data_IF_780587987095
#
_entry.id   IF_780587987095
#
_cell.length_a   1.000
_cell.length_b   1.000
_cell.length_c   1.000
_cell.angle_alpha   90.00
_cell.angle_beta   90.00
_cell.angle_gamma   90.00
#
_symmetry.space_group_name_H-M   'P 1'
#
loop_
_entity.id
_entity.type
_entity.pdbx_description
1 polymer ?
#
# COMPACT_ATOMS: atom_id res chain seq x y z
N UNK A 1 16.25 4.01 28.51
CA UNK A 1 15.83 4.54 27.02
C UNK A 1 14.35 4.33 26.66
N UNK A 2 13.61 4.83 27.52
CA UNK A 2 12.12 4.07 27.18
C UNK A 2 11.96 4.09 25.22
N UNK A 3 11.11 2.99 25.34
CA UNK A 3 11.01 2.74 24.05
C UNK A 3 9.53 2.87 23.48
N UNK A 4 9.37 4.32 22.88
CA UNK A 4 7.84 4.64 22.85
C UNK A 4 8.28 5.25 21.23
N UNK A 5 6.68 4.82 20.67
CA UNK A 5 6.23 4.79 19.63
C UNK A 5 4.80 5.57 19.55
N UNK A 6 4.93 6.82 18.72
CA UNK A 6 3.64 7.29 18.71
C UNK A 6 3.19 7.45 16.72
N UNK A 7 1.59 7.06 16.83
CA UNK A 7 0.98 7.30 15.21
C UNK A 7 0.21 8.61 15.43
N UNK A 8 0.27 9.44 14.35
CA UNK A 8 -0.13 10.39 14.07
C UNK A 8 -0.78 10.45 12.98
N UNK A 9 -2.44 10.25 12.91
CA UNK A 9 -3.40 10.98 11.75
C UNK A 9 -3.30 12.26 11.19
N UNK A 10 -2.74 12.31 10.03
CA UNK A 10 -3.06 14.26 9.41
C UNK A 10 -4.64 13.69 8.81
N UNK A 11 -4.77 15.00 8.89
CA UNK A 11 -6.42 15.74 9.07
C UNK A 11 -6.21 16.30 8.33
N UNK A 12 -7.33 16.59 7.69
CA UNK A 12 -7.76 18.00 6.78
C UNK A 12 -6.73 18.13 5.21
N UNK A 13 -6.16 16.78 5.30
CA UNK A 13 -5.56 16.32 3.74
C UNK A 13 -7.44 16.62 3.16
N UNK A 14 -7.28 17.31 1.51
CA UNK A 14 -7.98 17.56 0.49
C UNK A 14 -8.54 16.24 -0.11
N UNK A 15 -9.56 16.21 -1.08
CA UNK A 15 -9.33 15.43 -2.35
C UNK A 15 -8.51 15.77 -3.14
N UNK A 16 -7.43 14.46 -3.01
CA UNK A 16 -6.55 14.59 -4.00
C UNK A 16 -7.14 14.34 -5.85
N UNK A 17 -6.86 14.97 -6.67
CA UNK A 17 -6.48 14.96 -8.31
C UNK A 17 -5.06 14.74 -8.67
N UNK A 18 -5.75 14.67 -10.11
CA UNK A 18 -4.60 14.07 -10.86
C UNK A 18 -3.55 15.17 -10.78
N UNK A 19 -1.96 15.35 -10.78
CA UNK A 19 -1.19 16.68 -11.04
C UNK A 19 -0.94 16.94 -9.44
N UNK A 20 -1.98 16.84 -8.59
CA UNK A 20 -1.35 17.40 -7.09
C UNK A 20 0.01 16.99 -6.75
N UNK A 21 0.79 18.13 -6.26
CA UNK A 21 1.58 17.68 -5.20
C UNK A 21 1.27 17.43 -4.01
N UNK A 22 1.18 15.92 -4.11
CA UNK A 22 1.21 15.12 -2.44
C UNK A 22 2.44 15.38 -1.84
N UNK A 23 3.60 15.62 -1.86
CA UNK A 23 4.46 16.14 -1.10
C UNK A 23 4.00 17.14 0.09
N UNK A 24 3.62 18.59 -1.22
CA UNK A 24 3.43 19.75 -0.75
C UNK A 24 2.05 19.72 0.86
N UNK A 25 1.08 18.58 -0.05
CA UNK A 25 -0.42 18.62 0.89
C UNK A 25 0.35 18.10 1.70
N UNK A 26 0.86 17.37 1.80
CA UNK A 26 1.29 16.16 3.16
C UNK A 26 2.15 17.05 4.52
N UNK A 27 2.86 17.64 4.05
CA UNK A 27 4.22 18.78 4.81
C UNK A 27 2.97 19.94 5.10
N UNK A 28 2.23 20.58 4.42
CA UNK A 28 1.00 21.65 5.06
C UNK A 28 0.06 21.01 6.32
N UNK A 29 -0.31 20.00 5.69
CA UNK A 29 -1.16 19.43 6.82
C UNK A 29 -0.71 18.87 8.37
N UNK A 30 0.65 18.31 8.15
CA UNK A 30 1.35 17.81 9.28
C UNK A 30 2.02 19.57 10.01
N UNK A 31 2.06 20.58 8.63
CA UNK A 31 2.26 21.48 10.01
C UNK A 31 1.41 22.66 10.93
N UNK A 32 0.02 22.30 9.92
CA UNK A 32 -1.41 22.88 10.64
C UNK A 32 -1.64 22.38 11.81
N UNK A 33 -1.39 21.03 12.35
CA UNK A 33 -0.92 19.79 13.14
C UNK A 33 -0.44 20.40 13.97
N UNK A 34 0.91 21.02 14.22
CA UNK A 34 1.95 21.48 15.00
C UNK A 34 2.89 19.82 14.65
N UNK A 35 2.66 19.34 13.90
CA UNK A 35 3.27 17.72 14.01
C UNK A 35 4.47 18.26 12.61
N UNK A 36 5.47 19.41 12.71
CA UNK A 36 6.29 19.20 12.19
C UNK A 36 7.43 17.15 11.28
N UNK A 37 6.99 17.18 9.84
CA UNK A 37 8.22 16.05 9.84
C UNK A 37 9.46 16.81 10.41
N UNK A 38 10.15 14.91 10.80
CA UNK A 38 11.35 15.36 11.30
C UNK A 38 12.19 13.87 11.15
N UNK A 39 13.59 13.68 10.98
CA UNK A 39 14.81 12.74 10.72
C UNK A 39 13.99 11.38 11.12
N UNK A 40 13.53 10.60 10.75
CA UNK A 40 13.31 8.96 11.12
C UNK A 40 11.91 8.67 11.17
N UNK A 41 11.11 9.94 10.85
CA UNK A 41 9.25 9.22 10.68
C UNK A 41 9.52 8.61 9.18
N UNK A 42 8.48 7.59 9.97
CA UNK A 42 7.56 6.63 8.78
C UNK A 42 6.30 7.04 8.80
N UNK A 43 6.54 7.74 7.07
CA UNK A 43 4.82 8.48 6.68
C UNK A 43 3.59 7.07 6.09
N UNK A 44 3.23 6.61 6.23
CA UNK A 44 2.19 5.63 6.05
C UNK A 44 1.31 6.18 5.13
N UNK A 45 1.32 5.66 3.54
CA UNK A 45 0.46 6.95 2.74
C UNK A 45 -0.25 5.96 2.14
N UNK A 46 -1.75 6.03 2.36
CA UNK A 46 -3.02 4.85 1.65
C UNK A 46 -2.30 5.02 -0.21
N UNK A 47 -2.74 3.77 -0.49
CA UNK A 47 -2.27 3.92 -2.32
C UNK A 47 -2.95 4.63 -2.78
N UNK A 48 -4.50 5.06 -2.72
CA UNK A 48 -5.77 5.71 -3.55
C UNK A 48 -5.04 7.56 -3.54
N UNK A 49 -4.61 7.83 -2.38
CA UNK A 49 -3.65 9.41 -2.64
C UNK A 49 -2.84 9.52 -3.57
N UNK A 50 -2.01 8.06 -3.74
CA UNK A 50 -1.20 8.35 -4.66
C UNK A 50 -1.70 8.23 -6.11
N UNK A 51 -2.19 6.98 -6.17
CA UNK A 51 -3.08 6.43 -7.69
C UNK A 51 -3.82 7.65 -7.94
N UNK A 52 -4.74 8.56 -7.29
CA UNK A 52 -5.01 9.86 -8.02
C UNK A 52 -4.24 10.65 -7.84
N UNK A 53 -3.08 11.38 -7.85
CA UNK A 53 -2.53 12.22 -7.71
C UNK A 53 -1.49 11.88 -9.00
N UNK A 54 -1.13 10.19 -9.38
CA UNK A 54 -0.63 10.20 -10.24
C UNK A 54 -1.83 9.60 -11.86
N UNK A 55 -2.86 9.84 -11.90
CA UNK A 55 -3.92 10.14 -12.90
C UNK A 55 -4.31 8.23 -12.98
N UNK A 56 -3.75 7.20 -11.82
CA UNK A 56 -4.00 6.14 -11.85
C UNK A 56 -5.77 5.59 -11.88
N UNK A 57 -6.84 6.36 -12.43
CA UNK A 57 -7.84 5.92 -12.20
C UNK A 57 -8.33 5.79 -13.63
N UNK A 58 -9.97 5.26 -13.79
CA UNK A 58 -10.08 4.65 -14.86
C UNK A 58 -11.77 5.06 -14.85
N UNK A 59 -12.62 5.31 -15.85
CA UNK A 59 -14.27 5.48 -15.65
C UNK A 59 -14.16 4.31 -16.61
N UNK A 60 -15.29 3.53 -16.06
CA UNK A 60 -15.67 2.32 -16.54
C UNK A 60 -16.55 2.49 -17.80
N UNK A 61 -17.10 3.37 -17.95
CA UNK A 61 -18.02 4.09 -19.17
C UNK A 61 -17.70 3.88 -20.45
N UNK A 62 -15.96 4.09 -20.29
CA UNK A 62 -14.79 4.34 -21.81
C UNK A 62 -14.23 2.91 -21.99
N UNK A 63 -14.75 2.14 -20.97
CA UNK A 63 -14.02 0.49 -20.79
C UNK A 63 -15.21 -0.42 -21.95
N UNK A 64 -14.80 -1.16 -23.26
CA UNK A 64 -15.11 -1.80 -24.10
C UNK A 64 -14.92 -3.46 -23.35
N UNK A 65 -15.98 -3.84 -22.58
CA UNK A 65 -15.29 -5.15 -22.11
C UNK A 65 -15.53 -6.62 -22.90
N UNK A 66 -14.39 -7.07 -22.79
CA UNK A 66 -13.96 -8.16 -24.28
C UNK A 66 -14.75 -9.74 -23.67
N UNK A 67 -14.93 -10.41 -24.93
CA UNK A 67 -16.01 -11.94 -24.53
C UNK A 67 -15.63 -12.44 -23.42
N UNK A 68 -14.14 -12.68 -23.22
CA UNK A 68 -13.55 -13.13 -21.79
C UNK A 68 -14.19 -12.41 -20.69
N UNK A 69 -13.72 -11.43 -20.70
CA UNK A 69 -14.28 -10.12 -19.95
C UNK A 69 -15.71 -10.45 -19.05
N UNK A 70 -16.72 -10.59 -19.96
CA UNK A 70 -18.11 -11.12 -20.16
C UNK A 70 -18.44 -12.01 -19.50
N UNK A 71 -17.76 -13.36 -19.64
CA UNK A 71 -17.69 -14.93 -19.89
C UNK A 71 -17.49 -14.52 -17.24
N UNK A 72 -16.71 -14.17 -17.77
CA UNK A 72 -15.96 -14.11 -15.69
C UNK A 72 -16.62 -12.98 -15.16
N UNK A 73 -17.41 -11.98 -16.08
CA UNK A 73 -18.37 -11.08 -14.81
C UNK A 73 -19.57 -11.84 -14.66
N UNK A 74 -20.23 -12.48 -15.40
CA UNK A 74 -21.55 -13.90 -15.06
C UNK A 74 -21.25 -14.57 -14.13
N UNK A 75 -19.88 -15.06 -14.25
CA UNK A 75 -19.37 -16.26 -13.05
C UNK A 75 -19.08 -15.44 -11.80
N UNK A 76 -18.52 -14.48 -11.74
CA UNK A 76 -18.42 -13.72 -10.71
C UNK A 76 -19.12 -12.63 -10.11
N UNK A 77 -20.70 -12.35 -10.90
CA UNK A 77 -21.62 -11.52 -10.38
C UNK A 77 -20.89 -9.87 -10.50
N UNK A 78 -19.91 -10.07 -11.30
CA UNK A 78 -19.64 -8.11 -11.12
C UNK A 78 -20.39 -7.50 -12.58
N UNK A 79 -19.40 -6.53 -12.39
CA UNK A 79 -19.90 -5.26 -14.38
C UNK A 79 -18.93 -5.50 -14.80
N UNK A 80 -18.78 -6.49 -16.12
CA UNK A 80 -17.96 -6.67 -17.85
C UNK A 80 -16.97 -5.95 -17.53
N UNK A 81 -16.85 -4.24 -17.90
CA UNK A 81 -16.41 -3.48 -17.94
C UNK A 81 -15.23 -2.88 -16.66
N UNK A 82 -16.14 -3.22 -15.34
CA UNK A 82 -14.73 -3.82 -13.82
C UNK A 82 -14.06 -4.71 -14.33
N UNK A 83 -14.41 -5.96 -14.87
CA UNK A 83 -13.86 -6.80 -14.82
C UNK A 83 -12.88 -7.09 -15.83
N UNK A 84 -13.14 -6.18 -17.09
CA UNK A 84 -12.43 -6.28 -18.15
C UNK A 84 -10.71 -5.17 -17.22
N UNK A 85 -11.35 -4.11 -16.49
CA UNK A 85 -10.24 -3.52 -15.61
C UNK A 85 -9.28 -4.46 -14.88
N UNK A 86 -9.86 -5.22 -14.17
CA UNK A 86 -9.31 -6.27 -13.35
C UNK A 86 -8.12 -6.92 -14.14
N UNK A 87 -8.67 -7.34 -15.33
CA UNK A 87 -7.84 -8.57 -16.34
C UNK A 87 -6.73 -8.05 -17.11
N UNK A 88 -6.98 -6.44 -17.15
CA UNK A 88 -5.45 -6.10 -17.68
C UNK A 88 -5.11 -5.23 -16.46
N UNK A 89 -5.24 -5.58 -15.28
CA UNK A 89 -4.42 -5.53 -13.92
C UNK A 89 -3.91 -6.78 -13.64
N UNK A 90 -4.18 -8.14 -13.74
CA UNK A 90 -4.02 -9.38 -13.64
C UNK A 90 -2.81 -9.92 -14.88
N UNK A 91 -1.62 -10.41 -13.87
CA UNK A 91 -0.60 -11.49 -14.44
C UNK A 91 -1.47 -12.73 -14.49
N UNK A 92 -2.13 -13.12 -13.45
CA UNK A 92 -2.57 -14.63 -13.56
C UNK A 92 -3.71 -14.45 -12.22
N UNK A 93 -4.49 -15.22 -12.80
CA UNK A 93 -5.92 -15.71 -11.98
C UNK A 93 -5.53 -16.79 -11.49
N UNK A 94 -5.65 -16.39 -9.31
CA UNK A 94 -5.17 -17.59 -8.90
C UNK A 94 -6.29 -18.64 -8.13
N UNK A 95 -7.28 -18.03 -8.42
CA UNK A 95 -8.70 -18.11 -8.09
C UNK A 95 -9.84 -17.29 -8.04
N UNK A 96 -11.34 -17.82 -8.31
CA UNK A 96 -12.35 -17.19 -8.77
C UNK A 96 -13.26 -18.06 -7.43
N UNK A 97 -14.04 -17.70 -6.57
CA UNK A 97 -15.03 -18.53 -6.40
C UNK A 97 -15.63 -17.13 -5.89
N UNK A 98 -16.93 -17.28 -6.40
CA UNK A 98 -18.75 -16.71 -5.72
C UNK A 98 -18.12 -15.46 -6.56
N UNK A 99 -18.05 -14.29 -5.64
CA UNK A 99 -17.69 -12.63 -6.02
C UNK A 99 -16.02 -12.42 -5.62
N UNK A 100 -15.42 -13.34 -5.63
CA UNK A 100 -13.89 -13.40 -5.36
C UNK A 100 -13.37 -13.36 -6.50
N UNK A 101 -12.19 -12.52 -6.68
CA UNK A 101 -11.47 -12.93 -8.06
C UNK A 101 -9.77 -12.71 -7.51
N UNK A 102 -9.24 -13.63 -7.11
CA UNK A 102 -7.74 -13.29 -6.48
C UNK A 102 -7.04 -13.54 -7.58
N UNK A 103 -5.89 -12.77 -7.55
CA UNK A 103 -5.07 -12.80 -8.96
C UNK A 103 -4.30 -12.21 -8.45
N UNK A 104 -2.71 -12.40 -9.14
CA UNK A 104 -1.56 -11.75 -9.27
C UNK A 104 -1.62 -10.76 -9.98
N UNK A 105 -0.98 -9.55 -9.61
CA UNK A 105 -0.78 -7.91 -10.33
C UNK A 105 0.82 -8.10 -11.12
N UNK A 106 0.59 -7.46 -11.63
CA UNK A 106 1.78 -6.95 -12.28
C UNK A 106 3.26 -6.18 -11.50
N UNK A 107 2.58 -6.28 -10.47
CA UNK A 107 3.45 -6.25 -9.43
C UNK A 107 4.06 -7.46 -8.29
N UNK A 108 3.49 -8.78 -8.70
CA UNK A 108 3.36 -9.89 -8.12
C UNK A 108 2.82 -9.81 -6.48
N UNK A 109 1.88 -8.85 -6.48
CA UNK A 109 1.11 -8.95 -5.11
C UNK A 109 -0.05 -10.07 -5.26
N UNK A 110 -0.63 -10.95 -4.50
CA UNK A 110 -1.80 -11.79 -5.09
C UNK A 110 -2.85 -11.19 -3.74
N UNK A 111 -3.77 -10.51 -4.63
CA UNK A 111 -5.06 -9.80 -3.91
C UNK A 111 -6.23 -9.85 -4.79
N UNK A 112 -7.20 -9.59 -4.18
CA UNK A 112 -8.53 -9.49 -5.04
C UNK A 112 -8.35 -8.16 -5.95
N UNK A 113 -8.93 -8.89 -7.01
CA UNK A 113 -9.83 -7.28 -8.14
C UNK A 113 -8.26 -7.17 -8.59
N UNK A 114 -6.92 -7.77 -8.89
CA UNK A 114 -5.87 -7.15 -9.27
C UNK A 114 -5.74 -5.13 -8.17
N UNK A 115 -6.55 -5.19 -6.55
CA UNK A 115 -5.94 -4.33 -6.59
C UNK A 115 -7.29 -2.87 -7.24
N UNK A 116 -7.81 -3.23 -8.24
CA UNK A 116 -8.61 -2.31 -8.21
C UNK A 116 -9.91 -1.88 -7.51
N UNK A 117 -10.34 -0.91 -6.81
CA UNK A 117 -11.16 -0.53 -6.15
C UNK A 117 -11.76 0.77 -6.93
N UNK A 118 -12.82 0.67 -6.43
CA UNK A 118 -14.33 1.32 -5.92
C UNK A 118 -14.58 2.52 -5.11
N UNK A 119 -13.81 2.36 -3.95
CA UNK A 119 -14.17 2.73 -3.06
C UNK A 119 -13.22 4.32 -2.43
N UNK A 120 -13.90 5.44 -2.23
CA UNK A 120 -12.96 6.30 -2.18
C UNK A 120 -12.24 7.66 -3.26
N UNK A 121 -13.39 6.36 -4.55
CA UNK A 121 -13.29 7.47 -5.79
C UNK A 121 -14.27 8.71 -6.84
N UNK A 122 -13.97 9.64 -7.06
CA UNK A 122 -14.60 10.25 -7.44
C UNK A 122 -15.70 9.99 -8.66
N UNK A 123 -16.83 9.68 -8.53
CA UNK A 123 -18.06 9.63 -9.66
C UNK A 123 -18.27 8.01 -9.32
N UNK A 124 -19.26 7.63 -9.54
CA UNK A 124 -20.22 6.19 -9.56
C UNK A 124 -19.54 5.22 -10.03
N UNK A 125 -18.89 5.57 -11.61
CA UNK A 125 -18.11 4.72 -12.95
C UNK A 125 -16.72 5.09 -12.53
N UNK A 126 -16.09 5.22 -11.67
CA UNK A 126 -14.57 5.41 -11.55
C UNK A 126 -14.30 4.19 -10.52
N UNK A 127 -12.67 3.61 -11.02
CA UNK A 127 -12.19 3.03 -10.37
C UNK A 127 -10.88 3.81 -10.07
N UNK A 128 -10.12 2.94 -9.09
CA UNK A 128 -8.83 3.45 -8.39
C UNK A 128 -8.34 2.24 -8.96
N UNK A 129 -6.56 2.33 -9.96
CA UNK A 129 -5.92 1.10 -9.60
C UNK A 129 -4.34 1.27 -8.76
N UNK A 130 -4.08 0.07 -8.65
CA UNK A 130 -2.32 0.56 -7.92
C UNK A 130 -1.26 1.67 -8.94
N UNK A 131 -0.77 2.31 -8.36
CA UNK A 131 0.36 2.40 -8.45
C UNK A 131 1.55 2.04 -10.04
N UNK A 132 1.58 2.12 -10.75
CA UNK A 132 2.46 1.36 -12.17
C UNK A 132 3.59 1.41 -11.16
N UNK A 133 4.21 1.81 -10.80
CA UNK A 133 5.44 1.30 -9.54
C UNK A 133 5.16 2.31 -8.35
N UNK A 134 4.75 1.67 -6.98
CA UNK A 134 4.53 1.91 -5.93
C UNK A 134 5.91 2.42 -5.64
N UNK A 135 7.06 1.48 -5.59
CA UNK A 135 8.49 1.54 -5.13
C UNK A 135 8.64 3.38 -5.78
N UNK A 136 8.66 3.74 -6.88
CA UNK A 136 9.00 4.74 -7.27
C UNK A 136 8.11 6.15 -6.42
N UNK A 137 6.99 5.62 -6.73
CA UNK A 137 6.06 6.56 -6.24
C UNK A 137 6.48 7.03 -4.81
N UNK A 138 6.60 5.90 -3.90
CA UNK A 138 7.64 6.14 -2.21
C UNK A 138 8.64 7.18 -2.29
N UNK A 139 9.43 6.41 -3.34
CA UNK A 139 11.02 7.48 -3.85
C UNK A 139 10.38 8.99 -4.10
N UNK A 140 9.55 9.16 -5.21
CA UNK A 140 9.26 10.49 -5.67
C UNK A 140 8.73 11.41 -4.35
N UNK A 141 7.50 10.51 -3.29
CA UNK A 141 7.01 11.43 -2.25
C UNK A 141 8.08 11.68 -1.42
N UNK A 142 9.07 10.75 -0.73
CA UNK A 142 10.48 11.04 -0.25
C UNK A 142 11.39 11.77 -0.60
N UNK A 143 11.49 12.01 -1.76
CA UNK A 143 12.32 13.05 -2.35
C UNK A 143 11.85 14.50 -2.20
N UNK A 144 10.47 15.01 -2.49
CA UNK A 144 9.78 15.66 -2.55
C UNK A 144 9.93 16.58 -0.83
N UNK A 145 9.27 15.69 0.20
CA UNK A 145 9.48 15.86 1.32
C UNK A 145 11.08 16.48 1.81
N UNK A 146 11.65 15.90 1.45
CA UNK A 146 12.61 16.24 1.68
C UNK A 146 13.26 17.58 1.11
N UNK A 147 13.22 18.04 0.12
CA UNK A 147 13.15 19.44 -0.26
C UNK A 147 12.08 20.45 0.09
N UNK A 148 11.36 19.91 0.62
CA UNK A 148 10.53 21.24 1.36
C UNK A 148 10.69 20.85 2.92
N UNK A 149 11.16 19.91 3.82
CA UNK A 149 11.52 19.97 5.15
C UNK A 149 12.92 19.88 5.32
N UNK A 150 13.63 19.40 4.36
CA UNK A 150 15.07 18.93 5.24
C UNK A 150 14.60 17.89 5.56
N UNK A 151 13.83 16.94 5.85
CA UNK A 151 13.74 15.81 6.88
C UNK A 151 14.04 15.00 5.97
N UNK A 152 14.49 13.47 6.82
CA UNK A 152 14.91 12.58 5.55
C UNK A 152 13.94 11.31 6.84
N UNK A 153 12.99 11.21 5.90
CA UNK A 153 11.65 10.05 6.27
C UNK A 153 11.94 8.98 5.57
N UNK A 154 11.31 7.92 6.16
CA UNK A 154 10.60 6.74 5.38
C UNK A 154 9.17 6.83 4.72
N UNK A 155 9.08 6.15 3.64
CA UNK A 155 7.83 6.45 3.15
C UNK A 155 6.76 4.89 2.26
N UNK A 156 6.01 4.89 3.28
CA UNK A 156 5.48 3.26 2.98
C UNK A 156 4.21 3.61 2.01
N UNK A 157 3.55 2.97 0.91
CA UNK A 157 2.58 3.06 0.25
C UNK A 157 1.92 1.71 0.78
N UNK A 158 0.43 1.82 1.18
CA UNK A 158 -0.14 0.97 1.67
C UNK A 158 -1.26 0.79 1.03
N UNK A 159 -1.44 -0.52 1.33
CA UNK A 159 -3.14 -0.77 0.18
C UNK A 159 -3.31 -2.06 1.65
N UNK A 160 -4.92 -2.30 1.49
CA UNK A 160 -5.57 -3.39 2.55
C UNK A 160 -5.83 -4.68 1.74
N UNK A 161 -4.98 -5.60 2.07
CA UNK A 161 -5.76 -7.20 2.00
C UNK A 161 -6.15 -7.88 2.31
N UNK A 162 -6.85 -8.70 2.04
CA UNK A 162 -7.26 -10.31 2.78
C UNK A 162 -6.02 -11.12 3.24
N UNK A 163 -6.48 -12.03 4.01
CA UNK A 163 -5.54 -12.79 4.17
C UNK A 163 -5.91 -14.27 4.26
N UNK A 164 -4.78 -15.26 3.95
CA UNK A 164 -5.22 -16.69 3.85
C UNK A 164 -5.95 -16.51 5.72
N UNK A 165 -6.55 -17.98 5.88
CA UNK A 165 -6.98 -18.45 6.94
C UNK A 165 -7.36 -17.58 8.38
N UNK A 166 -7.58 -16.05 7.82
CA UNK A 166 -8.18 -15.29 8.90
C UNK A 166 -8.96 -14.45 7.91
N UNK A 167 -10.30 -13.74 8.93
CA UNK A 167 -10.80 -13.45 8.58
C UNK A 167 -10.82 -11.64 9.05
N UNK A 168 -11.31 -10.84 8.25
CA UNK A 168 -10.82 -9.35 8.05
C UNK A 168 -9.64 -8.89 7.35
N UNK A 169 -9.36 -7.54 6.89
CA UNK A 169 -8.43 -7.59 5.68
C UNK A 169 -7.54 -6.32 7.25
N UNK A 170 -6.11 -6.70 6.50
CA UNK A 170 -5.30 -5.76 7.39
C UNK A 170 -4.52 -4.86 6.09
N UNK A 171 -3.81 -3.42 6.67
CA UNK A 171 -3.06 -2.90 5.29
C UNK A 171 -1.24 -3.45 5.41
N UNK A 172 -1.12 -3.56 3.73
CA UNK A 172 0.43 -4.27 3.85
C UNK A 172 0.97 -2.86 2.78
N UNK A 173 2.43 -3.31 3.35
CA UNK A 173 3.19 -2.19 2.27
C UNK A 173 3.20 -3.11 0.75
N UNK A 174 2.78 -1.85 -0.34
CA UNK A 174 2.81 -2.51 -1.54
C UNK A 174 3.88 -1.23 -2.32
N UNK A 175 4.96 -0.59 -1.40
CA UNK A 175 5.76 0.49 -2.12
C UNK A 175 6.40 0.93 -0.57
N UNK A 176 7.83 1.13 -1.04
CA UNK A 176 8.54 1.63 0.46
C UNK A 176 9.92 2.74 -0.35
N UNK A 177 9.83 3.31 0.34
CA UNK A 177 11.11 4.49 -0.13
C UNK A 177 11.66 5.05 1.19
N UNK A 178 13.28 4.45 1.68
CA UNK A 178 14.21 5.37 2.59
C UNK A 178 14.07 4.07 3.92
N UNK A 179 13.82 3.15 3.47
CA UNK A 179 14.28 1.91 5.07
C UNK A 179 13.82 0.19 4.15
N UNK A 180 14.81 -0.35 4.88
CA UNK A 180 14.29 -1.85 4.47
C UNK A 180 13.57 -2.18 5.07
N UNK A 181 12.42 -3.11 4.15
CA UNK A 181 11.24 -3.51 4.20
C UNK A 181 11.09 -4.79 5.38
N UNK A 182 12.17 -5.85 5.22
CA UNK A 182 12.05 -6.56 6.60
C UNK A 182 13.30 -6.35 7.12
N UNK A 183 13.60 -7.07 8.48
CA UNK A 183 14.47 -7.45 9.55
C UNK A 183 14.84 -8.62 9.57
N UNK A 184 15.71 -9.10 9.36
CA UNK A 184 16.59 -10.61 9.09
C UNK A 184 17.28 -11.15 10.68
N UNK A 185 16.73 -11.68 11.41
CA UNK A 185 17.12 -12.38 12.35
C UNK A 185 17.68 -13.94 12.67
N UNK A 186 17.61 -14.00 11.42
CA UNK A 186 18.48 -15.66 10.89
C UNK A 186 19.95 -15.33 11.39
N UNK A 187 20.26 -16.11 12.03
CA UNK A 187 21.72 -16.22 12.87
C UNK A 187 22.00 -15.25 14.26
N UNK A 188 21.10 -14.64 14.50
CA UNK A 188 21.13 -13.78 15.78
C UNK A 188 20.74 -14.91 16.88
N UNK A 189 21.25 -14.75 18.17
CA UNK A 189 20.86 -15.34 19.14
C UNK A 189 19.52 -14.87 19.98
N UNK A 190 18.83 -15.58 20.70
CA UNK A 190 17.80 -15.51 21.47
C UNK A 190 18.52 -15.45 23.20
N UNK A 191 17.50 -14.44 23.73
CA UNK A 191 17.96 -14.98 25.26
C UNK A 191 18.97 -16.17 26.21
N UNK A 192 18.45 -17.03 25.25
CA UNK A 192 18.85 -18.39 26.07
C UNK A 192 20.34 -18.56 25.52
N UNK A 193 20.62 -17.80 24.25
CA UNK A 193 21.89 -17.93 23.40
C UNK A 193 21.67 -19.28 22.08
N UNK A 194 20.47 -19.78 22.25
CA UNK A 194 20.50 -20.07 20.74
C UNK A 194 19.92 -19.62 19.43
N UNK A 195 20.66 -19.84 18.46
CA UNK A 195 20.81 -19.13 16.97
C UNK A 195 19.05 -19.44 16.32
N UNK A 196 18.60 -18.06 15.95
CA UNK A 196 17.07 -17.82 15.57
C UNK A 196 17.41 -18.06 13.98
N UNK A 197 16.81 -19.13 13.33
CA UNK A 197 17.25 -20.16 11.78
C UNK A 197 16.23 -19.57 10.84
N UNK A 198 14.92 -19.18 11.26
CA UNK A 198 14.00 -19.05 10.09
C UNK A 198 13.35 -17.52 10.40
N UNK A 199 13.77 -16.44 11.34
CA UNK A 199 13.01 -15.44 12.06
C UNK A 199 13.11 -14.20 10.86
N UNK A 200 12.18 -13.94 9.94
CA UNK A 200 12.45 -12.64 9.29
C UNK A 200 10.74 -11.99 9.48
N UNK A 201 10.97 -10.45 10.17
CA UNK A 201 10.24 -10.02 10.22
C UNK A 201 9.67 -8.75 9.16
N UNK A 202 8.46 -8.52 9.04
CA UNK A 202 7.85 -7.99 7.09
C UNK A 202 7.37 -6.46 8.12
N UNK A 203 8.53 -5.86 8.61
CA UNK A 203 8.32 -4.72 9.25
C UNK A 203 8.05 -3.42 8.54
N UNK A 204 7.35 -3.64 7.14
CA UNK A 204 7.27 -2.61 6.51
C UNK A 204 5.26 -2.65 6.55
N UNK A 205 4.94 -4.03 6.66
CA UNK A 205 3.63 -4.69 6.54
C UNK A 205 3.22 -4.07 8.03
N UNK A 206 3.94 -4.42 8.93
CA UNK A 206 3.89 -4.59 10.65
C UNK A 206 3.47 -2.49 10.39
N UNK A 207 4.27 -1.89 10.17
CA UNK A 207 4.17 -0.65 9.75
C UNK A 207 2.78 0.05 9.25
N UNK A 208 2.75 -0.72 7.97
CA UNK A 208 1.10 -0.12 7.00
C UNK A 208 0.11 -0.59 8.27
N UNK A 209 -0.10 -1.47 8.73
CA UNK A 209 -1.14 -2.28 9.69
C UNK A 209 -0.99 -1.23 10.61
N UNK A 210 -0.15 -0.46 11.51
CA UNK A 210 -0.18 0.22 12.80
C UNK A 210 -0.60 1.82 12.40
N UNK A 211 0.03 2.11 11.14
CA UNK A 211 -1.14 3.68 10.34
C UNK A 211 -2.36 3.08 10.52
N UNK A 212 -3.12 2.25 9.65
CA UNK A 212 -4.33 1.77 9.47
C UNK A 212 -5.24 2.23 10.73
N UNK A 213 -4.39 1.58 11.89
CA UNK A 213 -5.72 1.87 13.19
C UNK A 213 -5.89 3.47 13.35
N UNK A 214 -4.73 4.37 12.89
CA UNK A 214 -5.88 5.51 12.75
C UNK A 214 -6.22 6.04 11.71
N UNK A 215 -5.75 5.59 10.61
CA UNK A 215 -6.02 5.93 9.60
C UNK A 215 -7.40 5.75 8.82
N UNK A 216 -7.99 4.45 9.10
CA UNK A 216 -9.25 3.79 9.11
C UNK A 216 -9.69 4.07 7.74
N UNK A 217 -10.98 3.65 7.37
CA UNK A 217 -12.04 3.41 6.09
C UNK A 217 -12.51 4.83 5.69
N UNK A 218 -13.07 5.39 6.71
CA UNK A 218 -14.53 6.44 6.72
C UNK A 218 -13.70 7.77 6.69
N UNK A 219 -12.75 7.82 8.15
CA UNK A 219 -12.05 9.30 8.71
C UNK A 219 -11.64 10.24 7.78
N UNK A 220 -11.29 9.58 6.83
CA UNK A 220 -10.84 10.96 5.63
C UNK A 220 -8.84 11.06 5.92
N UNK A 221 -8.51 9.80 6.57
CA UNK A 221 -6.88 10.39 6.97
C UNK A 221 -6.22 9.73 6.31
N UNK A 222 -5.99 9.85 4.97
CA UNK A 222 -5.19 8.79 4.13
C UNK A 222 -3.80 9.08 4.11
N UNK A 223 -2.80 9.44 5.35
CA UNK A 223 -1.62 9.48 5.94
C UNK A 223 -1.68 9.50 7.54
N UNK A 224 -0.89 8.89 7.73
CA UNK A 224 -0.30 8.52 9.19
C UNK A 224 1.75 9.11 9.10
N UNK A 225 1.50 9.30 10.21
CA UNK A 225 3.20 9.53 10.96
C UNK A 225 3.48 8.90 12.03
N UNK A 226 4.40 7.83 12.04
CA UNK A 226 5.37 7.06 12.90
C UNK A 226 6.48 7.58 13.47
N UNK A 227 6.31 8.10 14.39
CA UNK A 227 7.61 8.61 15.23
C UNK A 227 8.20 7.75 16.34
N UNK A 228 9.25 7.40 16.31
CA UNK A 228 9.70 6.78 17.64
C UNK A 228 10.57 5.63 16.95
N UNK A 229 9.89 4.69 16.17
CA UNK A 229 10.05 3.67 15.38
C UNK A 229 11.62 3.43 15.04
N UNK A 230 12.82 2.77 15.49
CA UNK A 230 14.31 2.62 14.72
C UNK A 230 14.09 1.25 13.40
N UNK A 231 14.23 1.88 12.47
CA UNK A 231 13.82 1.08 11.16
C UNK A 231 15.90 0.67 10.36
N UNK A 232 15.58 -0.30 9.74
CA UNK A 232 17.07 -0.26 9.10
C UNK A 232 16.63 0.52 7.97
N UNK A 233 17.97 1.66 7.73
CA UNK A 233 17.63 2.78 6.92
C UNK A 233 18.77 1.81 5.52
N UNK A 234 17.62 2.63 4.31
CA UNK A 234 18.75 2.22 3.06
C UNK A 234 17.23 2.30 1.80
N UNK A 235 18.07 1.66 0.72
CA UNK A 235 16.87 1.39 -0.63
C UNK A 235 16.86 -0.08 -0.19
N UNK A 236 15.42 -0.14 -0.53
CA UNK A 236 14.67 -1.44 -0.14
C UNK A 236 13.16 -1.44 -1.51
N UNK A 237 12.78 -2.44 -1.28
CA UNK A 237 11.70 -2.40 -2.23
C UNK A 237 10.75 -3.36 -1.81
N UNK A 238 8.82 -2.85 -2.00
CA UNK A 238 8.16 -3.94 -1.17
C UNK A 238 8.14 -5.51 -2.10
N UNK A 239 8.97 -5.22 -3.47
CA UNK A 239 8.97 -6.96 -3.68
C UNK A 239 10.08 -7.98 -2.84
N UNK A 240 10.98 -7.11 -2.10
CA UNK A 240 11.53 -8.22 -0.90
C UNK A 240 10.65 -9.06 -0.42
N UNK A 241 9.03 -8.51 0.03
CA UNK A 241 8.16 -9.45 0.64
C UNK A 241 7.26 -9.77 -0.06
N UNK A 242 7.24 -9.91 -1.35
CA UNK A 242 6.47 -10.96 -2.34
C UNK A 242 7.15 -12.40 -2.05
N UNK A 243 6.83 -13.11 -1.84
CA UNK A 243 6.73 -14.67 -1.68
C UNK A 243 7.54 -15.09 -3.01
N UNK A 244 8.54 -15.71 -3.19
CA UNK A 244 9.32 -15.99 -4.71
C UNK A 244 7.57 -17.23 -4.52
N UNK A 245 7.26 -17.50 -6.19
CA UNK A 245 6.61 -18.52 -6.44
C UNK A 245 7.22 -20.29 -6.04
N UNK A 246 8.21 -20.42 -5.97
CA UNK A 246 9.06 -21.70 -5.54
C UNK A 246 8.45 -21.61 -4.24
N UNK A 247 8.43 -20.83 -3.32
CA UNK A 247 8.23 -20.74 -2.43
C UNK A 247 6.97 -20.96 -1.57
N UNK A 248 5.79 -20.88 -2.64
CA UNK A 248 4.75 -20.16 -1.94
C UNK A 248 3.63 -21.41 -1.73
N UNK A 249 2.83 -21.62 -0.63
CA UNK A 249 2.24 -22.86 -0.32
C UNK A 249 0.50 -22.51 -0.57
N UNK A 250 0.49 -21.63 -1.33
CA UNK A 250 -1.24 -21.28 -1.31
C UNK A 250 -1.65 -21.57 -2.59
N UNK A 251 -0.89 -21.68 -3.92
CA UNK A 251 -0.63 -22.07 -5.03
C UNK A 251 -0.80 -23.23 -5.83
#
# INVERSE_FOLDING_TARGET
MDRKLTIHGLQGIPSIREGDDLGKIIVDAANRQSLPLTNGDVLVVAQKVISKSEGSTVDLRKVTPSTFAKKIARRARKEPSHVEVILNQTKEIIRMQDHHLITETHHGFVCANAGVDRSNVEGESSVSLLPKDSDLSAKRLRKRIRELTGADVAVIVSDTFGRPWRVGQINLAIGVSGMKPLIDYRGRKDLYGRSLKLTVMAIADELASAGELIMRKSDGIPVAVIRGYRYPRGVGSAREIVRPRELDLFR
#
